data_IF_398254847245
#
_entry.id   IF_398254847245
#
_cell.length_a   1.000
_cell.length_b   1.000
_cell.length_c   1.000
_cell.angle_alpha   90.00
_cell.angle_beta   90.00
_cell.angle_gamma   90.00
#
_symmetry.space_group_name_H-M   'P 1'
#
loop_
_entity.id
_entity.type
_entity.pdbx_description
1 polymer ?
#
# COMPACT_ATOMS: atom_id res chain seq x y z
N UNK A 1 -6.03 -54.62 -57.81
CA UNK A 1 -5.51 -55.05 -56.86
C UNK A 1 -4.21 -54.80 -56.98
N UNK A 2 -3.61 -53.96 -56.17
CA UNK A 2 -2.13 -54.09 -56.09
C UNK A 2 -1.66 -53.25 -54.21
N UNK A 3 -0.57 -53.84 -53.43
CA UNK A 3 -0.65 -53.96 -52.20
C UNK A 3 0.93 -53.13 -52.13
N UNK A 4 0.23 -52.55 -50.70
CA UNK A 4 1.33 -52.30 -49.81
C UNK A 4 2.57 -51.29 -49.99
N UNK A 5 2.56 -50.45 -49.15
CA UNK A 5 4.07 -49.85 -48.50
C UNK A 5 3.73 -49.08 -47.04
N UNK A 6 4.02 -49.63 -45.85
CA UNK A 6 3.89 -48.79 -44.61
C UNK A 6 5.30 -47.59 -44.65
N UNK A 7 4.94 -46.98 -44.05
CA UNK A 7 5.86 -45.74 -42.89
C UNK A 7 4.84 -45.23 -41.77
N UNK A 8 6.07 -45.72 -40.47
CA UNK A 8 4.89 -44.74 -38.71
C UNK A 8 6.49 -43.91 -38.63
N UNK A 9 6.12 -43.06 -37.79
CA UNK A 9 6.07 -41.91 -37.52
C UNK A 9 7.38 -40.94 -37.63
N UNK A 10 7.41 -39.57 -37.34
CA UNK A 10 7.85 -39.29 -35.86
C UNK A 10 7.20 -38.18 -35.12
N UNK A 11 6.70 -38.87 -33.66
CA UNK A 11 6.30 -38.29 -32.60
C UNK A 11 7.12 -37.12 -32.52
N UNK A 12 6.10 -35.63 -32.72
CA UNK A 12 6.84 -34.70 -31.48
C UNK A 12 5.21 -34.13 -30.83
N UNK A 13 5.11 -34.79 -29.92
CA UNK A 13 5.00 -34.29 -28.13
C UNK A 13 3.87 -32.70 -27.97
N UNK A 14 3.30 -32.89 -27.07
CA UNK A 14 1.94 -32.03 -26.53
C UNK A 14 2.18 -30.39 -26.85
N UNK A 15 1.89 -30.00 -27.52
CA UNK A 15 1.56 -28.78 -27.16
C UNK A 15 0.58 -28.94 -25.53
N UNK A 16 1.40 -27.83 -24.83
CA UNK A 16 1.19 -27.82 -23.31
C UNK A 16 0.66 -26.42 -23.24
N UNK A 17 -0.91 -26.67 -23.67
CA UNK A 17 -1.88 -25.16 -23.17
C UNK A 17 -1.91 -24.72 -22.16
N UNK A 18 -1.00 -24.92 -20.85
CA UNK A 18 -0.64 -24.60 -19.61
C UNK A 18 -0.20 -23.07 -19.02
N UNK A 19 1.04 -22.63 -19.99
CA UNK A 19 1.92 -21.24 -19.59
C UNK A 19 1.14 -19.90 -19.36
N UNK A 20 0.25 -19.49 -20.61
CA UNK A 20 -0.68 -18.48 -20.90
C UNK A 20 -2.02 -18.18 -19.95
N UNK A 21 -2.25 -19.30 -19.25
CA UNK A 21 -3.41 -19.30 -18.43
C UNK A 21 -3.21 -18.65 -16.99
N UNK A 22 -1.84 -19.11 -16.42
CA UNK A 22 -1.61 -18.39 -14.77
C UNK A 22 -0.90 -17.07 -14.96
N UNK A 23 -0.50 -16.36 -16.20
CA UNK A 23 0.29 -15.08 -16.19
C UNK A 23 -0.92 -13.90 -15.92
N UNK A 24 -2.37 -14.56 -17.00
CA UNK A 24 -3.45 -13.70 -16.91
C UNK A 24 -4.16 -13.61 -15.45
N UNK A 25 -4.35 -14.56 -14.93
CA UNK A 25 -4.69 -14.78 -13.31
C UNK A 25 -3.76 -13.93 -12.27
N UNK A 26 -2.49 -14.15 -12.30
CA UNK A 26 -1.49 -13.44 -11.47
C UNK A 26 -2.12 -11.67 -11.65
N UNK A 27 -1.63 -11.29 -12.56
CA UNK A 27 -1.94 -9.75 -13.52
C UNK A 27 -2.85 -9.01 -12.42
N UNK A 28 -4.37 -10.23 -13.01
CA UNK A 28 -5.73 -9.75 -12.52
C UNK A 28 -5.90 -9.66 -11.08
N UNK A 29 -4.72 -10.36 -10.01
CA UNK A 29 -4.92 -10.28 -8.72
C UNK A 29 -3.79 -9.56 -8.15
N UNK A 30 -3.09 -8.74 -9.32
CA UNK A 30 -1.63 -7.78 -8.16
C UNK A 30 -2.39 -6.06 -8.41
N UNK A 31 -3.30 -6.18 -9.64
CA UNK A 31 -4.00 -5.19 -9.77
C UNK A 31 -5.05 -4.70 -8.76
N UNK A 32 -5.85 -6.08 -8.84
CA UNK A 32 -7.12 -6.24 -7.40
C UNK A 32 -5.91 -6.12 -5.95
N UNK A 33 -4.98 -6.56 -5.64
CA UNK A 33 -4.88 -6.05 -4.59
C UNK A 33 -4.00 -4.81 -4.22
N UNK A 34 -3.54 -4.11 -5.73
CA UNK A 34 -3.26 -2.57 -5.10
C UNK A 34 -4.27 -2.07 -5.11
N UNK A 35 -5.70 -1.73 -6.10
CA UNK A 35 -6.77 -1.14 -5.99
C UNK A 35 -7.13 -1.25 -4.41
N UNK A 36 -7.45 -2.55 -3.85
CA UNK A 36 -8.00 -2.72 -2.30
C UNK A 36 -6.93 -1.59 -0.92
N UNK A 37 -5.66 -2.04 -1.86
CA UNK A 37 -4.81 -0.96 -0.77
C UNK A 37 -5.33 0.39 -0.93
N UNK A 38 -5.47 0.88 -1.84
CA UNK A 38 -5.82 2.33 -1.91
C UNK A 38 -7.23 2.35 -1.24
N UNK A 39 -8.06 1.53 -1.43
CA UNK A 39 -9.12 1.97 -0.51
C UNK A 39 -8.90 1.64 0.75
N UNK A 40 -8.06 0.89 1.09
CA UNK A 40 -7.95 0.69 2.58
C UNK A 40 -7.66 2.25 3.29
N UNK A 41 -6.42 2.62 2.73
CA UNK A 41 -5.85 3.76 3.12
C UNK A 41 -6.56 5.03 2.72
N UNK A 42 -7.10 4.76 1.64
CA UNK A 42 -8.19 6.19 2.19
C UNK A 42 -9.19 5.84 2.97
N UNK A 43 -9.79 5.03 3.12
CA UNK A 43 -11.06 4.51 4.74
C UNK A 43 -10.10 5.04 5.53
N UNK A 44 -8.66 4.66 5.95
CA UNK A 44 -8.16 4.77 6.98
C UNK A 44 -7.59 6.54 7.25
N UNK A 45 -7.63 6.64 5.98
CA UNK A 45 -7.31 8.83 6.37
C UNK A 45 -9.30 8.81 6.79
N UNK A 46 -10.01 8.52 6.36
CA UNK A 46 -11.32 9.09 6.40
C UNK A 46 -11.95 9.03 8.07
N UNK A 47 -11.32 7.65 8.04
CA UNK A 47 -11.75 7.42 9.85
C UNK A 47 -10.87 8.05 10.78
N UNK A 48 -9.72 8.34 10.48
CA UNK A 48 -8.80 9.16 11.12
C UNK A 48 -9.25 10.70 11.33
N UNK A 49 -9.20 11.24 10.52
CA UNK A 49 -9.91 12.49 10.10
C UNK A 49 -11.25 12.33 10.94
N UNK A 50 -12.21 11.40 10.85
CA UNK A 50 -13.20 11.63 11.53
C UNK A 50 -13.17 11.57 13.13
N UNK A 51 -11.78 10.97 13.68
CA UNK A 51 -11.58 10.85 15.04
C UNK A 51 -10.87 11.82 15.58
N UNK A 52 -10.15 12.82 14.75
CA UNK A 52 -9.46 13.99 15.39
C UNK A 52 -10.52 14.87 15.64
N UNK A 53 -11.23 14.84 14.33
CA UNK A 53 -12.42 15.74 14.67
C UNK A 53 -13.47 15.83 16.19
N UNK A 54 -13.74 14.54 16.21
CA UNK A 54 -14.32 14.38 17.16
C UNK A 54 -13.68 14.06 18.39
N UNK A 55 -12.34 14.18 18.81
CA UNK A 55 -11.83 14.62 19.95
C UNK A 55 -11.91 15.87 19.98
N UNK A 56 -11.65 16.99 18.96
CA UNK A 56 -11.28 18.07 19.34
C UNK A 56 -13.17 18.59 19.09
N UNK A 57 -13.83 18.25 19.10
CA UNK A 57 -14.98 18.61 19.51
C UNK A 57 -15.23 17.97 20.95
N UNK A 58 -15.01 17.15 22.07
CA UNK A 58 -14.48 16.73 22.64
C UNK A 58 -13.79 17.87 24.06
N UNK A 59 -12.56 18.30 23.37
CA UNK A 59 -11.98 19.43 24.07
C UNK A 59 -12.30 20.60 23.62
N UNK A 60 -12.93 21.04 22.88
CA UNK A 60 -13.29 22.45 22.15
C UNK A 60 -14.38 22.92 23.06
N UNK A 61 -15.71 21.72 23.05
CA UNK A 61 -16.97 22.04 23.47
C UNK A 61 -17.55 21.52 24.68
N UNK A 62 -16.88 20.05 24.78
CA UNK A 62 -17.80 19.46 26.05
C UNK A 62 -16.89 19.51 27.22
N UNK A 63 -15.73 19.86 26.93
CA UNK A 63 -14.52 20.53 28.38
C UNK A 63 -15.12 21.65 28.56
N UNK A 64 -15.28 22.66 27.83
CA UNK A 64 -15.27 23.89 27.86
C UNK A 64 -16.86 24.29 28.92
N UNK A 65 -17.73 23.58 28.01
CA UNK A 65 -19.23 23.40 28.87
C UNK A 65 -19.23 23.10 30.16
N UNK A 66 -18.70 21.96 30.77
CA UNK A 66 -18.20 21.41 31.58
C UNK A 66 -17.62 22.57 32.47
N UNK A 67 -16.25 22.87 31.86
CA UNK A 67 -15.46 24.17 33.00
C UNK A 67 -16.11 25.25 33.16
N UNK A 68 -17.27 25.42 32.61
CA UNK A 68 -18.16 26.83 32.60
C UNK A 68 -19.59 26.62 33.94
N UNK A 69 -20.01 24.93 34.11
CA UNK A 69 -20.93 24.73 34.79
C UNK A 69 -20.52 24.83 36.39
N UNK A 70 -19.05 24.34 36.23
CA UNK A 70 -18.77 24.36 37.35
C UNK A 70 -19.44 23.30 38.59
N UNK A 71 -19.40 22.22 37.88
CA UNK A 71 -19.91 20.65 39.17
C UNK A 71 -18.75 20.74 40.05
N UNK A 72 -19.68 20.45 41.03
CA UNK A 72 -18.88 19.87 42.27
C UNK A 72 -18.99 18.48 42.39
N UNK A 73 -17.46 18.20 42.91
CA UNK A 73 -16.88 17.14 42.77
C UNK A 73 -16.23 16.32 41.26
N UNK A 74 -16.28 17.32 40.32
CA UNK A 74 -15.78 16.74 39.46
C UNK A 74 -14.29 16.71 38.83
N UNK A 75 -13.60 16.03 38.28
CA UNK A 75 -12.34 16.40 38.19
C UNK A 75 -12.35 16.23 36.71
N UNK A 76 -11.89 17.24 35.85
CA UNK A 76 -11.79 17.29 34.20
C UNK A 76 -10.30 16.94 34.25
N UNK A 77 -9.17 16.89 34.79
CA UNK A 77 -7.83 16.63 34.39
C UNK A 77 -8.45 14.91 34.30
N UNK A 78 -8.55 14.70 35.29
CA UNK A 78 -8.84 12.93 35.46
C UNK A 78 -9.86 12.38 34.82
N UNK A 79 -11.08 13.27 33.97
CA UNK A 79 -12.00 12.83 32.89
C UNK A 79 -11.42 13.02 31.48
N UNK A 80 -10.68 14.18 31.13
CA UNK A 80 -10.06 14.34 30.09
C UNK A 80 -8.90 13.79 29.56
N UNK A 81 -7.90 13.89 30.83
CA UNK A 81 -6.75 13.12 31.11
C UNK A 81 -5.82 13.68 29.63
N UNK A 82 -4.69 12.43 29.21
CA UNK A 82 -4.26 12.83 27.88
C UNK A 82 -4.71 13.43 26.76
N UNK A 83 -6.20 13.33 26.38
CA UNK A 83 -6.65 13.55 25.39
C UNK A 83 -6.47 14.84 24.64
N UNK A 84 -5.61 15.92 25.18
CA UNK A 84 -5.24 16.83 24.32
C UNK A 84 -3.05 16.57 23.88
N UNK A 85 -2.80 15.57 24.23
CA UNK A 85 -1.78 14.43 23.53
C UNK A 85 -2.08 13.71 22.92
N UNK A 86 -3.51 13.11 22.77
CA UNK A 86 -3.72 11.87 21.91
C UNK A 86 -4.10 13.05 20.79
N UNK A 87 -4.90 13.70 20.29
CA UNK A 87 -5.48 14.66 19.49
C UNK A 87 -4.27 15.36 18.71
N UNK A 88 -2.86 15.48 19.63
CA UNK A 88 -1.90 16.30 18.77
C UNK A 88 -1.20 15.31 17.77
N UNK A 89 -0.96 13.58 19.06
CA UNK A 89 -0.41 12.33 17.86
C UNK A 89 -1.50 12.09 16.90
N UNK A 90 -2.59 11.94 16.67
CA UNK A 90 -3.90 11.58 15.87
C UNK A 90 -3.51 12.74 14.69
N UNK A 91 -3.25 13.95 15.24
CA UNK A 91 -2.92 14.90 13.87
C UNK A 91 -1.68 15.08 12.98
N UNK A 92 -0.64 14.72 13.98
CA UNK A 92 0.46 14.54 13.04
C UNK A 92 0.63 13.54 12.44
N UNK A 93 -0.15 12.22 12.52
CA UNK A 93 -0.74 11.30 12.00
C UNK A 93 -1.64 10.93 10.71
N UNK A 94 -2.30 11.62 10.96
CA UNK A 94 -3.56 11.67 9.71
C UNK A 94 -2.38 12.77 8.80
N UNK A 95 -1.65 13.71 9.25
CA UNK A 95 -1.05 14.36 8.14
C UNK A 95 0.16 13.38 7.66
N UNK A 96 0.59 12.91 7.88
CA UNK A 96 1.75 11.69 7.63
C UNK A 96 1.26 11.02 6.48
N UNK A 97 -0.11 10.58 6.95
CA UNK A 97 -0.59 9.91 6.29
C UNK A 97 -0.98 10.37 4.73
N UNK A 98 -1.66 11.84 4.87
CA UNK A 98 -1.96 12.29 3.22
C UNK A 98 -0.82 12.81 2.87
N UNK A 99 0.39 12.99 3.70
CA UNK A 99 1.60 13.11 2.63
C UNK A 99 1.60 11.80 2.12
N UNK A 100 2.15 10.45 2.73
CA UNK A 100 2.67 8.96 2.09
C UNK A 100 1.37 8.94 0.87
N UNK A 101 0.16 9.17 0.95
CA UNK A 101 -0.59 9.45 -0.58
C UNK A 101 -0.44 10.26 -1.48
N UNK A 102 0.33 11.41 -1.39
CA UNK A 102 0.18 12.55 -2.48
C UNK A 102 1.55 11.86 -2.93
N UNK A 103 3.04 11.14 -1.93
CA UNK A 103 4.13 10.76 -2.83
C UNK A 103 3.70 9.51 -3.58
N UNK A 104 2.91 8.83 -3.34
CA UNK A 104 3.26 7.51 -4.17
C UNK A 104 2.03 7.82 -5.23
N UNK A 105 0.92 8.87 -5.32
CA UNK A 105 0.32 9.55 -6.19
C UNK A 105 0.82 10.06 -7.53
N UNK A 106 1.74 10.80 -6.84
CA UNK A 106 3.26 11.38 -7.84
C UNK A 106 4.38 10.54 -8.53
N UNK A 107 4.19 9.63 -7.54
CA UNK A 107 5.69 8.37 -8.16
C UNK A 107 4.70 7.66 -9.09
N UNK A 108 3.23 7.06 -8.98
CA UNK A 108 2.71 6.67 -9.75
C UNK A 108 2.37 7.45 -11.12
N UNK A 109 2.15 8.62 -11.32
CA UNK A 109 2.20 9.59 -12.47
C UNK A 109 3.27 9.48 -13.44
N UNK A 110 4.68 9.79 -12.42
CA UNK A 110 6.14 9.66 -12.86
C UNK A 110 6.16 8.01 -13.43
N UNK A 111 6.04 7.11 -13.24
CA UNK A 111 6.03 5.44 -13.95
C UNK A 111 5.42 5.51 -14.98
N UNK A 112 4.16 6.04 -15.06
CA UNK A 112 3.18 5.63 -16.11
C UNK A 112 3.41 6.26 -17.28
N UNK A 113 4.61 7.54 -17.16
CA UNK A 113 4.95 8.38 -18.61
C UNK A 113 6.45 7.51 -18.96
N UNK A 114 6.90 6.56 -18.30
CA UNK A 114 7.82 5.84 -18.74
C UNK A 114 7.87 4.46 -18.63
N UNK A 115 6.64 4.16 -19.10
CA UNK A 115 6.57 2.82 -20.25
C UNK A 115 6.53 2.24 -21.51
N UNK A 116 8.31 3.00 -21.80
CA UNK A 116 8.67 2.09 -22.73
C UNK A 116 9.55 1.06 -22.36
N UNK A 117 9.22 -0.11 -22.56
CA UNK A 117 10.57 -1.35 -22.09
C UNK A 117 10.32 -1.52 -20.52
N UNK A 118 9.50 -2.63 -20.49
CA UNK A 118 9.17 -3.14 -18.98
C UNK A 118 10.89 -4.11 -18.65
N UNK A 119 11.56 -4.64 -19.84
CA UNK A 119 12.34 -5.96 -19.35
C UNK A 119 13.63 -4.91 -18.57
N UNK A 120 14.24 -3.72 -18.92
CA UNK A 120 15.31 -2.93 -19.12
C UNK A 120 15.84 -2.66 -17.02
N UNK A 121 13.94 -2.13 -16.91
CA UNK A 121 14.56 -1.12 -15.36
C UNK A 121 14.51 -2.40 -14.45
N UNK A 122 13.99 -3.72 -14.35
CA UNK A 122 14.20 -5.12 -13.87
C UNK A 122 15.47 -5.27 -13.02
N UNK A 123 15.91 -4.92 -14.38
CA UNK A 123 17.80 -5.95 -14.69
C UNK A 123 18.17 -4.96 -13.60
N UNK A 124 17.94 -3.50 -13.95
CA UNK A 124 19.25 -2.49 -13.06
C UNK A 124 18.75 -2.35 -11.59
N UNK A 125 17.52 -2.33 -11.57
CA UNK A 125 17.39 -2.32 -9.85
C UNK A 125 17.54 -3.65 -9.07
N UNK A 126 17.57 -4.95 -9.85
CA UNK A 126 18.58 -5.66 -8.45
C UNK A 126 19.71 -5.60 -8.47
N UNK A 127 20.55 -5.44 -9.95
CA UNK A 127 22.02 -4.92 -9.61
C UNK A 127 22.12 -3.99 -8.59
N UNK A 128 21.35 -2.95 -8.14
CA UNK A 128 21.28 -1.50 -7.52
C UNK A 128 21.29 -1.53 -6.44
N UNK A 129 20.69 -3.13 -5.84
CA UNK A 129 19.90 -3.41 -4.18
C UNK A 129 21.29 -4.26 -4.24
N UNK A 130 22.56 -4.76 -4.55
CA UNK A 130 23.10 -6.03 -4.50
C UNK A 130 24.35 -5.01 -4.00
N UNK A 131 24.47 -3.98 -5.10
CA UNK A 131 26.16 -3.30 -5.43
C UNK A 131 26.66 -2.89 -4.03
N UNK A 132 25.55 -1.67 -3.11
CA UNK A 132 26.33 -1.34 -1.36
C UNK A 132 26.41 -2.34 -0.44
N UNK A 133 25.69 -4.15 -1.06
CA UNK A 133 26.17 -4.62 0.11
C UNK A 133 27.69 -5.61 -0.24
N UNK A 134 28.03 -5.06 -1.90
CA UNK A 134 29.16 -5.43 -2.00
C UNK A 134 30.68 -5.01 -1.78
N UNK A 135 30.66 -3.58 -1.67
CA UNK A 135 31.58 -2.60 -1.79
C UNK A 135 31.73 -2.53 -0.16
N UNK A 136 30.62 -3.14 0.88
CA UNK A 136 31.02 -3.00 2.09
C UNK A 136 31.94 -4.18 2.49
N UNK A 137 32.17 -5.05 2.07
CA UNK A 137 32.65 -6.75 2.32
C UNK A 137 34.25 -6.37 1.96
N UNK A 138 35.27 -4.93 2.62
CA UNK A 138 36.69 -5.09 2.41
C UNK A 138 36.82 -6.63 3.25
N UNK A 139 37.11 -8.13 2.35
CA UNK A 139 38.15 -9.15 2.89
C UNK A 139 39.51 -8.36 3.30
N UNK A 140 39.89 -8.38 4.41
CA UNK A 140 41.55 -8.04 4.61
C UNK A 140 41.79 -9.33 4.76
#
# INVERSE_FOLDING_TARGET
MASSGSDEPPATEPEIPGAECSIYEEVMWLDKTEQNQRLAVEELIKTEASYVHNIQLCVSDIRAHLQQKQLPDLDLEGLFSNIDDILHVSRCFLKRLEAAVSHTEQLNQIKNEETSSPLQVQRHCVLSLYCPWLVGLNFS
#
